data_IF_043124200167
#
_entry.id   IF_043124200167
#
_cell.length_a   1.000
_cell.length_b   1.000
_cell.length_c   1.000
_cell.angle_alpha   90.00
_cell.angle_beta   90.00
_cell.angle_gamma   90.00
#
_symmetry.space_group_name_H-M   'P 1'
#
loop_
_entity.id
_entity.type
_entity.pdbx_description
1 polymer ?
#
# COMPACT_ATOMS: atom_id res chain seq x y z
N UNK A 1 215.71 -101.97 -30.40
CA UNK A 1 215.15 -100.58 -30.66
C UNK A 1 214.36 -100.28 -29.73
N UNK A 2 214.44 -99.80 -28.13
CA UNK A 2 213.74 -99.86 -27.53
C UNK A 2 213.54 -98.02 -27.34
N UNK A 3 214.46 -97.46 -27.61
CA UNK A 3 214.50 -95.96 -27.33
C UNK A 3 213.50 -95.35 -28.11
N UNK A 4 213.25 -95.57 -29.74
CA UNK A 4 211.88 -95.24 -30.51
C UNK A 4 210.99 -95.60 -30.34
N UNK A 5 210.65 -96.85 -29.16
CA UNK A 5 209.74 -96.98 -28.37
C UNK A 5 209.04 -96.01 -27.65
N UNK A 6 210.21 -95.89 -26.88
CA UNK A 6 209.86 -94.89 -25.50
C UNK A 6 209.67 -93.35 -26.03
N UNK A 7 210.28 -93.14 -27.35
CA UNK A 7 209.78 -91.53 -27.70
C UNK A 7 208.70 -91.34 -28.54
N UNK A 8 208.26 -92.70 -28.88
CA UNK A 8 207.06 -92.59 -29.56
C UNK A 8 205.63 -92.56 -28.69
N UNK A 9 205.84 -93.07 -27.53
CA UNK A 9 205.07 -93.35 -26.22
C UNK A 9 205.33 -91.67 -25.30
N UNK A 10 206.12 -91.62 -25.03
CA UNK A 10 206.50 -90.12 -24.72
C UNK A 10 205.70 -88.71 -25.73
N UNK A 11 205.92 -89.14 -27.20
CA UNK A 11 204.85 -88.67 -27.77
C UNK A 11 203.67 -88.67 -27.96
N UNK A 12 203.02 -89.72 -27.90
CA UNK A 12 201.21 -90.33 -27.46
C UNK A 12 201.02 -89.97 -26.03
N UNK A 13 201.93 -89.84 -25.03
CA UNK A 13 201.48 -89.11 -23.56
C UNK A 13 201.90 -87.47 -23.88
N UNK A 14 202.48 -86.88 -24.46
CA UNK A 14 202.28 -85.29 -24.59
C UNK A 14 201.31 -84.86 -25.61
N UNK A 15 200.84 -85.69 -26.29
CA UNK A 15 199.64 -85.56 -27.35
C UNK A 15 198.08 -85.46 -26.43
N UNK A 16 198.47 -87.17 -25.91
CA UNK A 16 197.01 -87.05 -24.56
C UNK A 16 197.04 -86.02 -23.83
N UNK A 17 198.31 -85.51 -22.78
CA UNK A 17 198.23 -84.73 -22.24
C UNK A 17 197.54 -83.41 -23.05
N UNK A 18 197.98 -82.57 -24.12
CA UNK A 18 197.25 -81.42 -24.79
C UNK A 18 195.81 -82.04 -25.25
N UNK A 19 195.22 -83.25 -25.70
CA UNK A 19 194.18 -83.47 -25.84
C UNK A 19 193.15 -83.32 -24.33
N UNK A 20 193.74 -83.50 -23.35
CA UNK A 20 192.77 -83.42 -21.96
C UNK A 20 192.41 -82.01 -21.71
N UNK A 21 194.21 -81.50 -21.95
CA UNK A 21 194.44 -79.93 -21.84
C UNK A 21 192.74 -79.28 -22.34
N UNK A 22 193.24 -79.42 -23.82
CA UNK A 22 191.62 -78.75 -24.80
C UNK A 22 189.96 -79.10 -24.35
N UNK A 23 189.96 -80.81 -23.90
CA UNK A 23 188.91 -81.42 -23.32
C UNK A 23 188.23 -80.70 -22.10
N UNK A 24 189.43 -80.33 -21.31
CA UNK A 24 189.38 -79.48 -19.61
C UNK A 24 188.85 -77.97 -20.27
N UNK A 25 189.68 -77.38 -21.07
CA UNK A 25 188.84 -75.86 -21.44
C UNK A 25 187.41 -75.86 -22.38
N UNK A 26 187.28 -77.11 -22.85
CA UNK A 26 185.88 -76.89 -23.54
C UNK A 26 184.78 -77.21 -22.34
N UNK A 27 185.01 -78.25 -21.06
CA UNK A 27 184.34 -78.30 -19.91
C UNK A 27 183.69 -76.80 -19.41
N UNK A 28 185.05 -76.55 -19.14
CA UNK A 28 184.78 -75.18 -18.65
C UNK A 28 184.16 -73.88 -18.97
N UNK A 29 184.24 -74.29 -20.76
CA UNK A 29 183.16 -73.10 -20.98
C UNK A 29 181.53 -74.04 -21.22
N UNK A 30 181.90 -75.01 -20.95
CA UNK A 30 179.94 -75.90 -21.15
C UNK A 30 179.71 -75.55 -19.70
N UNK A 31 180.42 -75.70 -18.58
CA UNK A 31 179.75 -75.44 -17.14
C UNK A 31 179.71 -73.55 -17.10
N UNK A 32 180.73 -72.67 -17.81
CA UNK A 32 180.12 -71.39 -17.50
C UNK A 32 178.55 -71.14 -18.82
N UNK A 33 178.71 -71.64 -19.34
CA UNK A 33 177.54 -71.66 -20.36
C UNK A 33 176.05 -72.43 -19.49
N UNK A 34 176.03 -73.62 -18.93
CA UNK A 34 175.28 -74.15 -17.99
C UNK A 34 174.97 -73.30 -17.17
N UNK A 35 175.89 -72.55 -16.51
CA UNK A 35 175.44 -71.13 -15.17
C UNK A 35 174.98 -70.01 -16.15
N UNK A 36 175.36 -69.81 -17.07
CA UNK A 36 174.58 -68.63 -18.15
C UNK A 36 173.00 -69.19 -18.09
N UNK A 37 172.94 -70.49 -18.36
CA UNK A 37 171.10 -70.97 -19.33
C UNK A 37 170.86 -70.75 -17.70
N UNK A 38 171.09 -71.49 -16.58
CA UNK A 38 170.18 -71.79 -15.66
C UNK A 38 170.06 -70.05 -14.67
N UNK A 39 170.85 -69.29 -15.06
CA UNK A 39 171.04 -67.71 -15.10
C UNK A 39 169.95 -66.94 -15.36
N UNK A 40 169.64 -67.65 -16.97
CA UNK A 40 168.47 -66.97 -18.07
C UNK A 40 167.35 -67.94 -17.54
N UNK A 41 167.01 -68.95 -16.96
CA UNK A 41 165.78 -69.69 -16.49
C UNK A 41 165.45 -69.47 -15.28
N UNK A 42 166.29 -68.74 -14.48
CA UNK A 42 165.88 -68.33 -13.07
C UNK A 42 165.35 -67.11 -13.40
N UNK A 43 166.05 -66.04 -14.33
CA UNK A 43 165.13 -65.07 -14.61
C UNK A 43 164.15 -64.80 -15.69
N UNK A 44 163.92 -66.38 -16.49
CA UNK A 44 162.88 -66.56 -16.98
C UNK A 44 161.58 -66.65 -16.31
N UNK A 45 161.92 -67.44 -15.08
CA UNK A 45 161.07 -67.98 -13.50
C UNK A 45 160.53 -66.96 -13.14
N UNK A 46 161.33 -65.80 -13.06
CA UNK A 46 161.00 -64.66 -12.26
C UNK A 46 160.32 -63.86 -13.07
N UNK A 47 159.89 -63.94 -14.62
CA UNK A 47 159.38 -62.87 -15.07
C UNK A 47 157.70 -63.67 -15.12
N UNK A 48 157.80 -65.47 -15.47
CA UNK A 48 156.79 -66.01 -15.22
C UNK A 48 155.64 -65.73 -13.95
N UNK A 49 156.78 -65.62 -12.96
CA UNK A 49 155.88 -65.53 -11.52
C UNK A 49 155.61 -64.35 -11.19
N UNK A 50 155.86 -63.22 -12.08
CA UNK A 50 155.45 -61.76 -11.55
C UNK A 50 154.41 -61.51 -12.54
N UNK A 51 154.29 -62.30 -14.34
CA UNK A 51 153.45 -62.44 -14.88
C UNK A 51 151.90 -62.96 -14.46
N UNK A 52 151.96 -63.67 -13.81
CA UNK A 52 150.85 -64.80 -12.76
C UNK A 52 150.65 -63.81 -11.80
N UNK A 53 151.18 -62.86 -11.12
CA UNK A 53 150.96 -62.21 -9.63
C UNK A 53 149.90 -61.08 -10.95
N UNK A 54 150.32 -60.54 -11.91
CA UNK A 54 149.84 -59.10 -12.67
C UNK A 54 148.55 -59.65 -13.05
N UNK A 55 148.19 -60.81 -14.01
CA UNK A 55 147.21 -61.85 -14.17
C UNK A 55 145.90 -61.92 -13.23
N UNK A 56 146.80 -62.48 -12.03
CA UNK A 56 145.60 -62.63 -10.71
C UNK A 56 145.34 -61.41 -10.41
N UNK A 57 146.00 -59.61 -10.16
CA UNK A 57 145.49 -58.59 -10.21
C UNK A 57 144.48 -58.29 -11.02
N UNK A 58 144.50 -58.68 -12.75
CA UNK A 58 143.83 -57.83 -13.42
C UNK A 58 142.15 -58.92 -13.26
N UNK A 59 142.14 -60.28 -12.57
CA UNK A 59 141.43 -60.96 -12.56
C UNK A 59 140.84 -60.57 -11.61
N UNK A 60 141.39 -60.12 -10.53
CA UNK A 60 140.16 -59.55 -9.23
C UNK A 60 139.68 -58.15 -9.85
N UNK A 61 140.39 -57.49 -10.81
CA UNK A 61 139.73 -56.03 -11.16
C UNK A 61 139.07 -56.77 -12.06
N UNK A 62 138.83 -57.30 -12.67
CA UNK A 62 137.22 -57.82 -13.45
C UNK A 62 136.55 -58.30 -13.11
N UNK A 63 136.89 -58.75 -11.55
CA UNK A 63 135.03 -59.60 -11.08
C UNK A 63 134.93 -58.36 -9.94
N UNK A 64 135.65 -57.18 -9.48
CA UNK A 64 135.00 -56.29 -9.10
C UNK A 64 134.70 -55.17 -9.56
N UNK A 65 134.68 -54.99 -11.41
CA UNK A 65 133.96 -54.45 -11.85
C UNK A 65 132.65 -55.19 -12.43
N UNK A 66 132.23 -56.57 -12.39
CA UNK A 66 131.32 -57.25 -12.31
C UNK A 66 130.70 -56.91 -11.57
N UNK A 67 131.05 -57.33 -10.44
CA UNK A 67 130.03 -56.92 -9.36
C UNK A 67 129.97 -55.80 -9.37
N UNK A 68 130.44 -54.30 -10.09
CA UNK A 68 129.51 -53.28 -10.01
C UNK A 68 128.90 -53.05 -11.47
N UNK A 69 128.96 -53.74 -12.10
CA UNK A 69 128.31 -53.93 -13.33
C UNK A 69 127.06 -54.09 -12.75
N UNK A 70 126.61 -55.24 -11.73
CA UNK A 70 125.49 -56.48 -11.83
C UNK A 70 124.75 -54.86 -10.50
N UNK A 71 125.52 -54.47 -9.71
CA UNK A 71 124.73 -53.26 -8.96
C UNK A 71 124.31 -52.37 -9.58
N UNK A 72 124.97 -51.57 -10.73
CA UNK A 72 124.45 -50.46 -11.58
C UNK A 72 123.08 -51.25 -12.29
N UNK A 73 123.00 -52.67 -12.19
CA UNK A 73 121.97 -52.72 -13.75
C UNK A 73 120.98 -53.31 -12.68
N UNK A 74 121.05 -53.60 -11.47
CA UNK A 74 120.11 -53.62 -10.02
C UNK A 74 119.32 -52.28 -9.95
N UNK A 75 119.97 -50.93 -9.70
CA UNK A 75 120.22 -49.81 -9.88
C UNK A 75 118.77 -49.25 -10.94
N UNK A 76 119.27 -49.37 -12.01
CA UNK A 76 118.74 -49.32 -13.39
C UNK A 76 117.46 -50.24 -12.93
N UNK A 77 117.20 -51.37 -12.85
CA UNK A 77 115.72 -51.82 -12.79
C UNK A 77 115.23 -51.47 -11.26
N UNK A 78 115.78 -50.88 -10.54
CA UNK A 78 115.01 -50.58 -9.43
C UNK A 78 114.72 -49.18 -9.96
N UNK A 79 115.01 -48.32 -10.36
CA UNK A 79 114.78 -47.10 -11.47
C UNK A 79 113.50 -47.04 -12.34
N UNK A 80 113.66 -48.27 -13.34
CA UNK A 80 112.66 -48.30 -14.52
C UNK A 80 111.34 -48.82 -13.42
N UNK A 81 111.55 -49.62 -12.74
CA UNK A 81 109.73 -49.76 -11.61
C UNK A 81 109.57 -48.52 -11.38
N UNK A 82 110.33 -47.48 -10.63
CA UNK A 82 109.89 -46.30 -10.16
C UNK A 82 108.96 -45.46 -11.58
N UNK A 83 110.36 -45.41 -12.61
CA UNK A 83 109.63 -44.75 -13.48
C UNK A 83 108.26 -45.26 -14.09
N UNK A 84 107.48 -46.53 -13.88
CA UNK A 84 106.40 -47.28 -14.34
C UNK A 84 105.64 -46.89 -13.35
N UNK A 85 105.68 -47.02 -12.10
CA UNK A 85 104.55 -46.03 -10.72
C UNK A 85 104.20 -45.03 -11.07
N UNK A 86 105.42 -43.72 -11.28
CA UNK A 86 105.05 -42.62 -11.47
C UNK A 86 104.33 -42.46 -12.58
N UNK A 87 104.17 -42.68 -14.44
CA UNK A 87 103.81 -42.95 -15.44
C UNK A 87 102.18 -43.62 -15.12
N UNK A 88 102.34 -44.48 -13.90
CA UNK A 88 101.16 -44.53 -13.61
C UNK A 88 100.07 -44.09 -12.68
N UNK A 89 100.84 -43.19 -11.90
CA UNK A 89 100.40 -42.40 -11.01
C UNK A 89 99.75 -41.07 -11.81
N UNK A 90 100.78 -40.25 -12.84
CA UNK A 90 100.34 -39.63 -13.88
C UNK A 90 99.29 -39.64 -14.69
N UNK A 91 98.89 -41.17 -15.38
CA UNK A 91 97.57 -41.83 -15.98
C UNK A 91 96.29 -41.12 -14.81
N UNK A 92 96.36 -41.81 -13.81
CA UNK A 92 95.47 -41.88 -13.04
C UNK A 92 95.13 -40.15 -12.02
N UNK A 93 96.34 -39.43 -12.39
CA UNK A 93 95.84 -37.75 -12.25
C UNK A 93 95.14 -37.34 -12.97
N UNK A 94 95.46 -37.60 -14.55
CA UNK A 94 94.91 -36.78 -16.01
C UNK A 94 93.67 -37.48 -15.84
N UNK A 95 93.21 -38.91 -15.91
CA UNK A 95 92.13 -39.59 -15.48
C UNK A 95 91.03 -38.38 -14.31
N UNK A 96 91.48 -38.50 -13.43
CA UNK A 96 90.95 -37.44 -12.72
C UNK A 96 90.58 -36.06 -12.92
N UNK A 97 91.69 -35.52 -13.53
CA UNK A 97 91.40 -33.82 -14.50
C UNK A 97 90.41 -34.20 -15.21
N UNK A 98 90.19 -34.89 -16.21
CA UNK A 98 89.42 -35.39 -17.55
C UNK A 98 87.84 -35.25 -16.40
N UNK A 99 87.71 -36.04 -15.70
CA UNK A 99 86.42 -36.61 -14.74
C UNK A 99 85.83 -34.82 -14.05
N UNK A 100 87.13 -34.06 -13.56
CA UNK A 100 86.68 -33.08 -13.29
C UNK A 100 86.06 -31.84 -13.81
N UNK A 101 86.36 -31.97 -15.13
CA UNK A 101 86.27 -31.12 -16.18
C UNK A 101 85.10 -31.20 -16.22
N UNK A 102 84.71 -32.93 -17.20
CA UNK A 102 83.24 -33.06 -16.89
C UNK A 102 82.27 -32.08 -15.92
N UNK A 103 82.31 -32.77 -14.58
CA UNK A 103 81.81 -32.01 -13.77
C UNK A 103 81.52 -30.65 -13.90
N UNK A 104 82.82 -29.90 -13.87
CA UNK A 104 82.74 -28.56 -14.93
C UNK A 104 82.07 -28.30 -15.28
N UNK A 105 81.74 -28.62 -16.54
CA UNK A 105 81.35 -28.56 -17.67
C UNK A 105 79.78 -28.65 -17.47
N UNK A 106 79.35 -29.55 -17.25
CA UNK A 106 77.98 -29.67 -16.02
C UNK A 106 77.27 -29.09 -15.42
N UNK A 107 78.18 -28.70 -14.17
CA UNK A 107 77.61 -27.36 -13.56
C UNK A 107 77.44 -25.99 -14.42
N UNK A 108 78.62 -25.74 -15.23
CA UNK A 108 77.84 -24.23 -16.41
C UNK A 108 77.15 -24.57 -16.45
N UNK A 109 76.57 -25.64 -17.20
CA UNK A 109 75.17 -25.53 -18.11
C UNK A 109 73.94 -25.62 -17.39
N UNK A 110 73.89 -26.23 -15.93
CA UNK A 110 73.14 -26.19 -14.87
C UNK A 110 73.21 -24.34 -14.06
N UNK A 111 74.04 -23.71 -14.16
CA UNK A 111 74.27 -22.40 -13.81
C UNK A 111 73.53 -21.68 -15.14
N UNK A 112 74.06 -22.05 -16.14
CA UNK A 112 73.15 -20.96 -17.68
C UNK A 112 71.33 -21.63 -17.36
N UNK A 113 70.79 -22.70 -17.08
CA UNK A 113 69.77 -23.06 -17.38
C UNK A 113 69.08 -22.16 -16.45
N UNK A 114 69.45 -22.49 -15.10
CA UNK A 114 69.08 -21.15 -13.88
C UNK A 114 69.16 -19.66 -14.21
N UNK A 115 70.19 -19.39 -14.82
CA UNK A 115 69.79 -18.01 -15.51
C UNK A 115 68.90 -17.64 -16.08
N UNK A 116 68.56 -18.78 -17.37
CA UNK A 116 67.62 -18.28 -18.62
C UNK A 116 66.49 -18.45 -17.34
N UNK A 117 65.99 -19.33 -16.41
CA UNK A 117 65.19 -19.48 -15.64
C UNK A 117 64.14 -18.10 -14.91
N UNK A 118 65.76 -17.82 -14.12
CA UNK A 118 65.54 -16.35 -13.28
C UNK A 118 65.20 -15.55 -14.61
N UNK A 119 65.52 -14.90 -14.95
CA UNK A 119 65.63 -13.78 -16.43
C UNK A 119 63.95 -13.97 -16.90
N UNK A 120 63.19 -15.43 -17.00
CA UNK A 120 62.06 -15.25 -17.24
C UNK A 120 61.08 -15.14 -16.36
N UNK A 121 61.39 -15.51 -14.65
CA UNK A 121 60.81 -15.42 -13.51
C UNK A 121 60.79 -13.68 -13.61
N UNK A 122 61.96 -13.31 -13.76
CA UNK A 122 61.75 -11.47 -13.92
C UNK A 122 60.81 -10.93 -14.84
N UNK A 123 61.04 -11.30 -15.74
CA UNK A 123 59.92 -10.85 -17.08
C UNK A 123 58.51 -11.21 -16.35
N UNK A 124 58.27 -12.36 -15.80
CA UNK A 124 56.65 -12.39 -15.39
C UNK A 124 56.78 -11.68 -14.53
N UNK A 125 57.16 -11.34 -13.49
CA UNK A 125 57.29 -10.47 -12.22
C UNK A 125 56.50 -9.05 -12.69
N UNK A 126 57.88 -8.26 -14.02
CA UNK A 126 57.67 -7.26 -14.72
C UNK A 126 56.40 -7.09 -14.77
N UNK A 127 55.59 -8.26 -15.78
CA UNK A 127 54.64 -8.36 -16.09
C UNK A 127 53.39 -8.39 -15.29
N UNK A 128 53.09 -8.98 -14.56
CA UNK A 128 52.81 -9.26 -12.86
C UNK A 128 52.27 -7.50 -12.26
N UNK A 129 53.50 -7.18 -11.93
CA UNK A 129 53.92 -5.60 -11.57
C UNK A 129 52.95 -4.75 -12.66
N UNK A 130 52.70 -4.59 -14.18
CA UNK A 130 52.38 -3.30 -14.83
C UNK A 130 50.98 -3.90 -14.77
N UNK A 131 50.44 -5.12 -14.16
CA UNK A 131 48.63 -5.58 -14.65
C UNK A 131 48.72 -5.29 -13.23
N UNK A 132 49.16 -5.10 -12.19
CA UNK A 132 48.56 -4.58 -10.97
C UNK A 132 48.26 -2.72 -10.82
N UNK A 133 49.58 -2.48 -11.62
CA UNK A 133 49.27 -1.14 -11.58
C UNK A 133 48.30 -0.88 -12.28
N UNK A 134 47.80 -1.16 -13.51
CA UNK A 134 46.33 -0.87 -14.16
C UNK A 134 45.20 -0.77 -13.33
N UNK A 135 45.50 -1.86 -12.33
CA UNK A 135 44.08 -2.32 -12.22
C UNK A 135 44.21 -1.19 -10.71
N UNK A 136 45.17 -0.90 -10.32
CA UNK A 136 44.98 0.24 -9.35
C UNK A 136 44.18 1.24 -9.78
N UNK A 137 44.82 1.80 -11.05
CA UNK A 137 44.38 3.06 -11.74
C UNK A 137 42.38 2.45 -11.92
N UNK A 138 42.60 1.49 -12.41
CA UNK A 138 40.78 1.35 -12.46
C UNK A 138 39.78 1.60 -10.98
N UNK A 139 40.76 0.69 -9.92
CA UNK A 139 40.48 1.10 -8.82
C UNK A 139 40.17 2.93 -8.57
N UNK A 140 41.31 3.56 -8.49
CA UNK A 140 41.14 4.70 -8.05
C UNK A 140 39.91 5.53 -9.81
N UNK A 141 39.81 5.31 -10.18
CA UNK A 141 38.65 5.67 -11.15
C UNK A 141 37.57 5.21 -11.00
N UNK A 142 37.30 4.16 -10.26
CA UNK A 142 36.15 3.28 -9.47
C UNK A 142 35.13 4.25 -8.31
N UNK A 143 36.65 4.84 -7.85
CA UNK A 143 36.38 4.98 -6.63
C UNK A 143 36.01 6.75 -6.79
N UNK A 144 36.20 7.36 -7.76
CA UNK A 144 35.95 8.68 -8.26
C UNK A 144 34.76 8.52 -8.98
N UNK A 145 33.84 7.54 -9.33
CA UNK A 145 32.79 7.25 -10.11
C UNK A 145 32.04 7.21 -8.66
N UNK A 146 32.21 6.37 -8.15
CA UNK A 146 31.10 6.12 -6.43
C UNK A 146 31.16 7.72 -5.36
N UNK A 147 32.25 8.05 -5.65
CA UNK A 147 31.99 9.55 -5.02
C UNK A 147 31.27 10.46 -5.76
N UNK A 148 30.99 10.64 -6.99
CA UNK A 148 29.88 11.38 -7.58
C UNK A 148 28.68 10.47 -7.50
N UNK A 149 28.59 9.63 -7.81
CA UNK A 149 27.03 9.26 -7.83
C UNK A 149 26.91 9.18 -6.47
N UNK A 150 27.40 9.25 -5.01
CA UNK A 150 27.28 9.65 -3.66
C UNK A 150 26.35 10.99 -3.79
N UNK A 151 27.57 11.84 -4.23
CA UNK A 151 26.97 13.55 -4.69
C UNK A 151 25.84 13.46 -5.05
N UNK A 152 25.27 12.65 -6.16
CA UNK A 152 24.31 12.77 -6.52
C UNK A 152 22.94 12.65 -5.75
N UNK A 153 23.26 11.22 -5.07
CA UNK A 153 22.21 11.22 -4.08
C UNK A 153 21.58 11.78 -3.05
N UNK A 154 22.99 12.47 -2.34
CA UNK A 154 22.82 13.65 -1.73
C UNK A 154 22.15 14.69 -2.24
N UNK A 155 22.14 14.94 -3.35
CA UNK A 155 21.38 16.27 -4.19
C UNK A 155 19.56 15.88 -4.18
N UNK A 156 19.87 14.63 -4.72
CA UNK A 156 18.40 13.90 -4.73
C UNK A 156 17.55 13.91 -3.51
N UNK A 157 18.13 13.23 -2.21
CA UNK A 157 17.28 13.49 -1.15
C UNK A 157 16.82 14.94 -0.38
N UNK A 158 17.83 15.51 -0.88
CA UNK A 158 17.53 17.13 -0.68
C UNK A 158 16.16 17.32 -1.26
N UNK A 159 16.35 16.85 -2.71
CA UNK A 159 14.80 17.76 -3.17
C UNK A 159 13.70 16.81 -2.64
N UNK A 160 13.81 15.44 -2.76
CA UNK A 160 12.84 14.55 -1.79
C UNK A 160 12.49 15.07 -0.22
N UNK A 161 13.11 15.76 0.21
CA UNK A 161 12.81 16.37 1.34
C UNK A 161 12.01 18.16 1.41
N UNK A 162 12.64 18.82 0.34
CA UNK A 162 11.91 20.19 0.03
C UNK A 162 10.31 19.57 -0.68
N UNK A 163 10.01 18.87 -1.57
CA UNK A 163 8.97 18.33 -1.80
C UNK A 163 8.04 17.80 -1.22
N UNK A 164 8.48 17.28 0.15
CA UNK A 164 7.62 16.29 1.04
C UNK A 164 7.10 17.50 2.11
N UNK A 165 8.22 18.63 1.98
CA UNK A 165 7.71 19.79 2.88
C UNK A 165 6.44 20.59 1.91
N UNK A 166 6.38 20.74 0.87
CA UNK A 166 5.41 21.32 -0.21
C UNK A 166 4.54 20.37 0.12
N UNK A 167 4.60 19.51 -0.07
CA UNK A 167 3.22 18.53 0.30
C UNK A 167 2.29 18.81 1.12
N UNK A 168 3.15 18.71 2.48
CA UNK A 168 2.51 18.85 3.84
C UNK A 168 1.87 20.50 3.77
N UNK A 169 2.56 21.33 3.07
CA UNK A 169 1.79 22.80 2.99
C UNK A 169 0.89 22.75 2.27
N UNK A 170 0.51 22.22 1.38
CA UNK A 170 -0.29 21.71 0.23
C UNK A 170 -1.83 20.78 1.05
N UNK A 171 -1.26 19.78 1.57
CA UNK A 171 -2.61 19.22 2.20
C UNK A 171 -3.21 20.03 3.66
N UNK A 172 -2.83 20.56 4.47
CA UNK A 172 -3.11 21.97 5.30
C UNK A 172 -4.07 22.56 4.43
N UNK A 173 -3.31 23.50 3.15
CA UNK A 173 -4.24 24.02 2.56
C UNK A 173 -5.51 23.53 1.96
N UNK A 174 -5.70 22.26 1.68
CA UNK A 174 -6.81 21.69 1.10
C UNK A 174 -7.52 21.21 2.18
N UNK A 175 -6.95 21.03 3.52
CA UNK A 175 -7.84 20.72 4.37
C UNK A 175 -8.81 22.13 5.25
N UNK A 176 -8.18 22.92 4.75
CA UNK A 176 -8.46 24.40 5.12
C UNK A 176 -9.78 24.54 4.06
N UNK A 177 -9.46 24.62 2.89
CA UNK A 177 -10.57 24.63 1.64
C UNK A 177 -11.90 24.05 1.95
N UNK A 178 -11.74 22.57 2.35
CA UNK A 178 -12.50 21.62 2.47
C UNK A 178 -13.45 21.45 3.59
N UNK A 179 -13.17 22.44 4.48
CA UNK A 179 -13.95 21.93 5.65
C UNK A 179 -15.43 22.76 5.80
N UNK A 180 -16.56 21.96 6.11
CA UNK A 180 -17.71 22.87 5.86
C UNK A 180 -17.93 23.57 6.23
N UNK A 181 -18.42 24.66 6.57
CA UNK A 181 -18.81 26.12 6.88
C UNK A 181 -19.96 26.32 8.08
N UNK A 182 -19.86 26.46 9.05
CA UNK A 182 -21.38 26.44 9.80
C UNK A 182 -22.29 27.78 9.39
N UNK A 183 -23.13 26.70 9.27
CA UNK A 183 -24.57 27.81 9.29
C UNK A 183 -25.64 28.06 10.11
N UNK A 184 -26.24 29.25 10.12
CA UNK A 184 -27.18 29.70 10.88
C UNK A 184 -28.81 29.83 10.40
N UNK A 185 -29.66 28.58 10.86
CA UNK A 185 -31.14 28.63 10.55
C UNK A 185 -32.19 30.21 11.24
N UNK A 186 -32.56 30.32 10.72
CA UNK A 186 -33.64 31.06 11.51
C UNK A 186 -35.07 31.05 11.20
N UNK A 187 -36.15 30.94 12.05
CA UNK A 187 -37.23 30.92 12.12
C UNK A 187 -38.31 32.12 12.54
N UNK A 188 -39.14 33.67 12.12
CA UNK A 188 -39.37 34.25 12.45
C UNK A 188 -40.38 33.88 12.93
N UNK A 189 -40.68 34.89 13.79
CA UNK A 189 -42.31 34.54 14.78
C UNK A 189 -43.45 34.69 13.91
N UNK A 190 -43.97 33.56 14.02
CA UNK A 190 -45.34 33.12 12.99
C UNK A 190 -46.56 33.37 14.65
N UNK A 191 -47.44 34.52 13.72
CA UNK A 191 -48.82 34.66 13.60
C UNK A 191 -49.61 33.88 14.08
N UNK A 192 -50.52 34.27 15.40
CA UNK A 192 -52.29 33.51 15.13
C UNK A 192 -52.92 33.48 13.94
N UNK A 193 -53.10 32.56 13.81
CA UNK A 193 -54.49 32.26 12.34
C UNK A 193 -55.74 31.47 12.73
N UNK A 194 -56.59 31.72 12.58
CA UNK A 194 -57.79 30.56 12.68
C UNK A 194 -58.09 29.52 11.84
N UNK A 195 -58.60 28.04 12.12
CA UNK A 195 -58.90 27.06 11.39
C UNK A 195 -59.20 27.28 9.77
N UNK A 196 -58.33 26.55 8.99
CA UNK A 196 -58.97 26.55 7.60
C UNK A 196 -57.87 27.88 6.76
N UNK A 197 -57.48 28.94 7.65
CA UNK A 197 -56.78 29.92 7.21
C UNK A 197 -55.44 29.72 6.84
N UNK A 198 -54.61 30.40 5.89
CA UNK A 198 -53.27 30.13 5.54
C UNK A 198 -52.09 30.44 6.28
N UNK A 199 -51.32 29.82 6.78
CA UNK A 199 -50.45 30.31 7.76
C UNK A 199 -48.92 30.40 7.25
N UNK A 200 -47.99 31.85 7.09
CA UNK A 200 -46.69 31.69 6.71
C UNK A 200 -45.48 31.59 7.08
N UNK A 201 -44.51 30.52 7.04
CA UNK A 201 -43.92 30.54 7.56
C UNK A 201 -42.44 30.94 7.00
N UNK A 202 -41.92 31.95 7.59
CA UNK A 202 -40.65 32.45 6.83
C UNK A 202 -38.98 32.54 7.86
N UNK A 203 -38.55 32.32 7.24
CA UNK A 203 -36.37 32.64 8.32
C UNK A 203 -35.85 32.80 7.27
N UNK A 204 -34.17 32.45 7.64
CA UNK A 204 -33.39 32.56 6.62
C UNK A 204 -32.40 31.96 7.20
N UNK A 205 -31.93 31.28 6.45
CA UNK A 205 -30.12 30.29 6.52
C UNK A 205 -29.25 31.40 6.00
N UNK A 206 -28.33 31.61 6.75
CA UNK A 206 -26.86 32.56 6.82
C UNK A 206 -26.11 31.75 7.26
N UNK A 207 -24.46 32.45 6.80
CA UNK A 207 -23.27 31.93 6.99
C UNK A 207 -23.07 32.53 8.59
N UNK A 208 -22.17 31.99 9.39
CA UNK A 208 -21.66 33.20 10.18
C UNK A 208 -21.33 34.61 10.61
N UNK A 209 -21.17 35.11 9.08
CA UNK A 209 -20.72 35.96 8.69
C UNK A 209 -22.01 37.25 9.00
N UNK A 210 -22.93 36.40 8.59
CA UNK A 210 -24.56 37.06 8.32
C UNK A 210 -24.86 37.06 6.99
N UNK A 211 -23.88 36.44 5.96
CA UNK A 211 -24.17 36.66 4.54
C UNK A 211 -25.33 35.40 4.21
N UNK A 212 -26.46 36.09 3.30
CA UNK A 212 -27.60 34.84 2.74
C UNK A 212 -26.67 33.68 2.04
N UNK A 213 -27.33 32.55 2.17
CA UNK A 213 -27.29 31.21 1.76
C UNK A 213 -28.20 31.17 0.33
N UNK A 214 -28.28 31.13 -0.41
CA UNK A 214 -28.98 31.05 -1.59
C UNK A 214 -29.17 29.84 -2.44
N UNK A 215 -30.64 29.34 -2.70
CA UNK A 215 -31.28 28.40 -3.45
C UNK A 215 -30.54 26.99 -2.74
N UNK A 216 -31.00 26.85 -1.31
CA UNK A 216 -30.21 25.98 -0.79
C UNK A 216 -31.30 25.04 0.00
N UNK A 217 -31.02 23.85 0.08
CA UNK A 217 -32.38 23.51 0.39
C UNK A 217 -32.59 23.27 1.96
N UNK A 218 -33.67 23.32 2.18
CA UNK A 218 -34.11 23.26 3.87
C UNK A 218 -35.59 22.48 4.09
N UNK A 219 -35.38 21.73 4.94
CA UNK A 219 -36.54 20.59 5.15
C UNK A 219 -37.29 21.78 6.69
N UNK A 220 -38.57 21.93 6.58
CA UNK A 220 -39.68 22.21 7.01
C UNK A 220 -40.55 21.31 7.76
N UNK A 221 -40.80 21.40 8.78
CA UNK A 221 -41.57 20.52 9.68
C UNK A 221 -42.49 21.30 10.37
N UNK A 222 -43.75 21.08 9.49
CA UNK A 222 -45.21 20.92 10.54
C UNK A 222 -45.84 20.45 11.19
N UNK A 223 -45.90 20.08 12.53
CA UNK A 223 -46.53 18.94 13.34
C UNK A 223 -46.41 17.45 12.43
N UNK A 224 -44.83 17.55 12.62
CA UNK A 224 -43.98 16.36 11.38
C UNK A 224 -44.25 16.32 10.62
N UNK A 225 -44.89 16.94 9.83
CA UNK A 225 -45.06 16.81 8.41
C UNK A 225 -44.06 17.34 7.71
N UNK A 226 -43.34 16.89 6.97
CA UNK A 226 -42.08 17.85 6.36
C UNK A 226 -42.52 18.36 5.15
N UNK A 227 -41.76 19.28 4.73
CA UNK A 227 -41.91 20.08 3.14
C UNK A 227 -40.34 20.51 2.68
N UNK A 228 -39.81 19.80 1.68
CA UNK A 228 -39.07 20.57 1.23
C UNK A 228 -39.05 22.00 0.32
N UNK A 229 -38.03 22.46 0.85
CA UNK A 229 -38.07 24.27 0.39
C UNK A 229 -36.63 24.36 0.28
N UNK A 230 -36.63 25.49 -0.96
CA UNK A 230 -35.37 26.27 -0.87
C UNK A 230 -35.09 27.56 -0.35
N UNK A 231 -34.09 28.23 0.00
CA UNK A 231 -33.69 30.04 -0.21
C UNK A 231 -33.82 30.49 -1.63
N UNK A 232 -34.60 31.76 -1.58
CA UNK A 232 -34.50 32.25 -2.41
C UNK A 232 -32.72 33.29 -2.58
N UNK A 233 -32.44 33.74 -3.17
CA UNK A 233 -31.43 34.81 -3.83
C UNK A 233 -31.09 36.12 -2.00
N UNK A 234 -31.80 35.87 -1.25
CA UNK A 234 -31.63 36.68 0.06
C UNK A 234 -31.39 35.85 0.95
N UNK A 235 -31.56 34.24 0.80
CA UNK A 235 -31.29 33.61 1.75
C UNK A 235 -32.53 33.36 2.43
N UNK A 236 -33.98 33.71 2.20
CA UNK A 236 -35.16 33.63 2.93
C UNK A 236 -35.63 32.70 2.46
N UNK A 237 -36.52 31.77 3.30
CA UNK A 237 -37.49 30.97 2.56
C UNK A 237 -38.57 31.18 3.03
N UNK A 238 -39.81 30.80 2.54
CA UNK A 238 -41.01 30.71 2.65
C UNK A 238 -41.61 29.59 2.32
N UNK A 239 -42.57 28.55 3.57
CA UNK A 239 -43.61 27.92 3.34
C UNK A 239 -44.78 28.72 3.53
N UNK A 240 -45.82 28.75 2.50
CA UNK A 240 -47.23 28.56 2.95
C UNK A 240 -48.35 27.39 3.28
N UNK A 241 -48.74 27.11 3.96
CA UNK A 241 -49.84 26.04 4.90
C UNK A 241 -51.25 26.57 5.18
N UNK A 242 -51.87 25.70 4.79
CA UNK A 242 -53.34 25.61 5.70
C UNK A 242 -53.27 25.46 7.40
N UNK A 243 -53.78 25.69 8.25
CA UNK A 243 -53.95 25.67 9.51
C UNK A 243 -55.24 24.61 9.80
N UNK A 244 -54.79 22.94 9.86
CA UNK A 244 -55.75 22.05 9.95
C UNK A 244 -55.86 21.55 11.54
N UNK A 245 -54.96 22.47 12.12
CA UNK A 245 -54.76 21.92 13.39
C UNK A 245 -55.11 22.87 14.94
N UNK A 246 -56.33 22.86 15.51
CA UNK A 246 -56.63 23.75 16.28
C UNK A 246 -55.65 24.04 17.73
N UNK A 247 -55.09 24.87 18.41
CA UNK A 247 -53.93 24.70 19.01
C UNK A 247 -53.04 24.78 18.88
N UNK A 248 -51.41 24.54 19.70
CA UNK A 248 -50.18 25.05 19.39
C UNK A 248 -49.63 24.03 18.30
N UNK A 249 -49.18 24.48 17.38
CA UNK A 249 -48.71 23.78 16.44
C UNK A 249 -47.10 24.28 16.36
N UNK A 250 -46.16 22.76 16.38
CA UNK A 250 -44.60 22.95 16.59
C UNK A 250 -44.09 23.16 14.43
N UNK A 251 -42.62 23.70 14.98
CA UNK A 251 -42.55 24.43 13.34
C UNK A 251 -40.57 23.77 13.74
N UNK A 252 -40.48 23.47 12.73
CA UNK A 252 -39.27 23.01 12.79
C UNK A 252 -38.15 23.31 11.50
N UNK A 253 -37.23 24.06 11.28
CA UNK A 253 -36.49 24.42 10.09
C UNK A 253 -35.26 23.83 10.15
N UNK A 254 -34.48 23.00 9.10
CA UNK A 254 -33.35 21.78 9.07
C UNK A 254 -33.02 22.30 7.52
N UNK A 255 -31.36 22.72 7.89
CA UNK A 255 -30.76 22.46 6.71
C UNK A 255 -29.81 21.09 7.38
N UNK A 256 -29.48 20.12 6.42
CA UNK A 256 -28.72 19.20 6.48
C UNK A 256 -27.44 19.42 6.26
N UNK A 257 -26.29 18.69 6.81
CA UNK A 257 -24.94 19.01 6.64
C UNK A 257 -24.71 18.29 4.49
N UNK A 258 -23.87 19.32 4.15
CA UNK A 258 -23.59 19.44 2.81
C UNK A 258 -21.86 19.16 2.71
N UNK A 259 -21.53 19.24 1.59
CA UNK A 259 -19.97 19.78 1.20
C UNK A 259 -19.29 20.87 1.49
N UNK A 260 -20.42 21.89 1.80
CA UNK A 260 -19.95 23.13 2.22
C UNK A 260 -20.46 23.80 3.49
N UNK A 261 -21.42 23.42 4.18
CA UNK A 261 -22.01 23.50 5.20
C UNK A 261 -22.61 22.73 6.40
N UNK A 262 -22.05 22.61 7.39
CA UNK A 262 -23.09 22.08 8.90
C UNK A 262 -24.28 22.17 8.83
N UNK A 263 -24.52 21.13 9.45
CA UNK A 263 -26.67 20.85 9.88
C UNK A 263 -26.52 22.11 10.67
N UNK A 264 -27.82 22.82 10.44
CA UNK A 264 -28.29 23.94 11.17
C UNK A 264 -29.78 24.03 11.83
N UNK A 265 -30.27 24.23 12.30
CA UNK A 265 -31.50 23.98 13.16
C UNK A 265 -31.83 24.87 13.54
N UNK A 266 -33.57 25.43 13.29
CA UNK A 266 -34.40 26.16 14.52
C UNK A 266 -35.64 25.84 14.34
N UNK A 267 -36.58 26.00 15.61
CA UNK A 267 -37.65 25.57 16.17
C UNK A 267 -38.60 26.86 16.97
N UNK A 268 -39.92 26.36 16.13
CA UNK A 268 -40.85 27.60 16.92
C UNK A 268 -42.12 27.24 17.01
N UNK A 269 -43.04 28.02 17.60
CA UNK A 269 -44.69 27.18 17.29
C UNK A 269 -45.44 28.38 17.21
N UNK A 270 -46.40 27.86 16.61
CA UNK A 270 -47.94 29.14 16.42
C UNK A 270 -49.29 28.15 17.05
N UNK A 271 -49.97 29.38 17.07
CA UNK A 271 -51.19 29.15 17.24
C UNK A 271 -52.21 28.87 16.12
N UNK A 272 -53.29 28.03 16.40
CA UNK A 272 -54.08 28.61 15.80
C UNK A 272 -55.61 28.23 16.69
N UNK A 273 -56.56 29.53 16.12
CA UNK A 273 -57.63 29.77 17.12
C UNK A 273 -58.90 28.58 15.92
N UNK A 274 -60.07 28.37 16.88
CA UNK A 274 -61.26 28.17 16.29
C UNK A 274 -61.28 29.31 15.41
N UNK A 275 -62.27 28.62 14.17
CA UNK A 275 -63.10 29.83 12.93
C UNK A 275 -64.14 29.59 13.53
N UNK A 276 -64.56 31.04 13.04
CA UNK A 276 -66.14 31.83 13.49
C UNK A 276 -66.86 30.96 12.02
N UNK A 277 -68.09 30.57 12.17
CA UNK A 277 -69.15 30.59 11.56
C UNK A 277 -70.41 31.41 11.43
N UNK A 278 -71.06 31.61 10.61
CA UNK A 278 -72.12 32.04 9.74
C UNK A 278 -73.32 31.48 9.72
N UNK A 279 -74.48 31.66 10.60
CA UNK A 279 -76.02 31.19 10.52
C UNK A 279 -76.89 32.16 10.10
N UNK A 280 -77.52 31.42 8.97
CA UNK A 280 -78.44 32.62 8.20
C UNK A 280 -79.55 32.38 8.23
N UNK A 281 -80.89 32.48 8.15
CA UNK A 281 -82.43 32.09 8.31
C UNK A 281 -83.18 32.86 7.27
N UNK A 282 -83.87 32.65 6.39
CA UNK A 282 -84.46 32.58 5.38
C UNK A 282 -86.26 33.72 5.77
N UNK A 283 -86.63 34.03 5.39
CA UNK A 283 -87.68 34.97 5.24
C UNK A 283 -88.88 33.18 5.51
N UNK A 284 -89.45 33.38 6.47
CA UNK A 284 -90.59 32.67 7.18
C UNK A 284 -91.69 32.76 6.49
N UNK A 285 -92.49 32.17 5.69
CA UNK A 285 -94.04 32.86 5.43
C UNK A 285 -95.21 32.61 6.84
N UNK A 286 -96.38 33.24 6.52
CA UNK A 286 -97.45 33.39 7.31
C UNK A 286 -98.04 32.28 7.03
N UNK A 287 -98.19 31.67 7.94
CA UNK A 287 -99.29 30.60 7.48
C UNK A 287 -100.49 30.63 8.13
N UNK A 288 -101.53 29.92 7.63
CA UNK A 288 -102.63 29.50 8.85
C UNK A 288 -102.81 28.08 10.04
N UNK A 289 -103.54 28.33 11.02
CA UNK A 289 -103.23 27.15 12.06
C UNK A 289 -103.55 25.65 11.31
N UNK A 290 -102.73 24.66 11.56
CA UNK A 290 -102.53 23.51 11.16
C UNK A 290 -101.57 23.18 9.48
N UNK A 291 -101.22 24.87 9.29
CA UNK A 291 -100.55 24.36 8.02
C UNK A 291 -99.06 24.34 8.00
N UNK A 292 -98.32 24.20 7.41
CA UNK A 292 -96.96 23.42 7.16
C UNK A 292 -96.29 25.48 6.83
N UNK A 293 -95.09 25.29 7.98
CA UNK A 293 -94.38 26.45 8.10
C UNK A 293 -92.89 26.01 7.95
N UNK A 294 -92.30 26.16 6.90
CA UNK A 294 -90.92 25.92 6.68
C UNK A 294 -89.81 26.70 6.88
N UNK A 295 -88.68 26.10 7.94
CA UNK A 295 -88.02 27.22 8.37
C UNK A 295 -86.92 26.13 7.27
N UNK A 296 -86.20 27.06 6.22
CA UNK A 296 -84.82 27.36 5.41
C UNK A 296 -83.82 28.33 6.12
N UNK A 297 -82.52 27.70 5.54
CA UNK A 297 -81.36 28.85 5.74
C UNK A 297 -79.96 28.32 5.46
N UNK A 298 -78.96 28.75 5.21
CA UNK A 298 -77.82 28.21 5.27
C UNK A 298 -76.14 28.41 6.27
N UNK A 299 -75.73 27.52 6.82
CA UNK A 299 -74.65 27.92 7.64
C UNK A 299 -73.59 27.75 6.78
N UNK A 300 -72.44 28.76 7.01
CA UNK A 300 -71.36 29.09 6.35
C UNK A 300 -70.05 29.55 7.53
N UNK A 301 -68.48 28.95 6.91
CA UNK A 301 -68.01 29.95 7.05
C UNK A 301 -67.88 31.47 6.96
N UNK A 302 -66.77 32.05 7.36
CA UNK A 302 -66.60 33.37 7.30
C UNK A 302 -66.09 33.64 5.46
N UNK A 303 -65.62 32.99 4.76
CA UNK A 303 -65.78 33.15 3.55
C UNK A 303 -66.91 32.82 2.16
N UNK A 304 -68.03 32.30 3.38
CA UNK A 304 -69.37 32.03 2.45
C UNK A 304 -69.34 30.64 2.05
N UNK A 305 -68.26 29.74 2.12
CA UNK A 305 -68.93 28.21 2.10
C UNK A 305 -69.16 27.97 2.94
N UNK A 306 -70.39 26.78 2.65
CA UNK A 306 -71.30 25.67 3.22
C UNK A 306 -70.81 25.13 4.24
N UNK A 307 -71.41 24.90 5.54
CA UNK A 307 -70.93 23.69 6.03
C UNK A 307 -71.84 22.28 5.96
N UNK A 308 -70.62 21.11 5.44
CA UNK A 308 -71.43 20.37 5.07
C UNK A 308 -72.03 19.44 6.16
N UNK A 309 -72.41 18.65 6.25
CA UNK A 309 -73.42 17.45 6.69
C UNK A 309 -72.87 17.70 8.27
N UNK A 310 -73.37 18.99 8.69
CA UNK A 310 -73.28 19.10 9.79
C UNK A 310 -74.56 19.34 10.70
N UNK A 311 -74.66 19.17 12.20
CA UNK A 311 -75.67 18.75 12.71
C UNK A 311 -76.20 20.45 13.36
N UNK A 312 -77.22 20.69 13.13
CA UNK A 312 -77.66 22.20 13.83
C UNK A 312 -79.00 22.50 14.70
N UNK A 313 -79.65 22.79 15.57
CA UNK A 313 -80.43 22.71 16.30
C UNK A 313 -81.18 23.97 16.05
N UNK A 314 -82.88 22.93 15.41
CA UNK A 314 -84.18 24.41 15.32
C UNK A 314 -84.78 23.94 15.92
N UNK A 315 -85.26 25.31 17.32
CA UNK A 315 -86.01 25.22 18.02
C UNK A 315 -87.30 26.57 17.77
N UNK A 316 -88.14 25.83 17.49
CA UNK A 316 -89.67 26.33 17.62
C UNK A 316 -90.03 26.23 18.37
N UNK A 317 -90.33 27.25 19.26
CA UNK A 317 -91.44 27.83 20.49
C UNK A 317 -90.64 26.63 22.05
N UNK A 318 -89.31 26.75 22.20
CA UNK A 318 -88.91 25.98 23.09
C UNK A 318 -88.94 24.12 22.44
N UNK A 319 -89.24 24.02 21.40
CA UNK A 319 -88.94 22.37 21.16
C UNK A 319 -88.26 22.15 20.11
N UNK A 320 -86.80 21.50 20.28
CA UNK A 320 -86.06 21.62 19.65
C UNK A 320 -85.60 20.45 18.91
N UNK A 321 -85.50 19.84 17.76
CA UNK A 321 -85.03 19.43 16.67
C UNK A 321 -83.68 19.11 15.79
N UNK A 322 -82.77 18.13 15.62
CA UNK A 322 -81.30 18.28 15.17
C UNK A 322 -81.84 18.14 13.66
N UNK A 323 -81.40 18.73 12.86
CA UNK A 323 -81.07 18.88 11.31
C UNK A 323 -79.67 19.10 10.67
N UNK A 324 -79.51 18.12 9.57
CA UNK A 324 -78.00 18.11 9.07
C UNK A 324 -78.18 19.09 8.03
N UNK A 325 -77.13 20.02 7.99
CA UNK A 325 -76.93 20.73 6.84
C UNK A 325 -76.27 19.79 5.19
N UNK A 326 -76.70 20.12 4.27
CA UNK A 326 -76.59 19.75 2.72
C UNK A 326 -74.96 19.64 2.80
N UNK A 327 -74.81 18.94 1.62
CA UNK A 327 -73.27 19.65 1.34
C UNK A 327 -73.12 20.74 1.07
N UNK A 328 -73.60 21.93 0.55
CA UNK A 328 -73.90 22.82 0.50
C UNK A 328 -73.51 24.12 1.72
N UNK A 329 -74.42 23.16 2.99
CA UNK A 329 -74.57 23.87 4.05
C UNK A 329 -75.86 24.53 4.79
N UNK A 330 -76.95 24.14 3.41
CA UNK A 330 -78.61 24.87 3.72
C UNK A 330 -78.79 23.43 4.73
N UNK A 331 -79.64 24.12 5.38
CA UNK A 331 -81.03 23.57 5.90
C UNK A 331 -82.17 23.48 5.59
N UNK A 332 -82.95 22.62 6.07
CA UNK A 332 -84.69 22.76 5.67
C UNK A 332 -85.35 22.36 6.62
N UNK A 333 -86.23 22.67 7.38
CA UNK A 333 -87.47 21.79 8.30
C UNK A 333 -88.54 22.34 8.42
N UNK A 334 -89.51 21.66 8.50
CA UNK A 334 -91.04 21.57 8.11
C UNK A 334 -91.88 21.64 9.35
N UNK A 335 -92.69 22.47 10.09
CA UNK A 335 -93.39 21.92 11.37
C UNK A 335 -94.59 22.56 10.88
N UNK A 336 -95.89 21.59 11.82
CA UNK A 336 -96.77 22.36 11.73
C UNK A 336 -97.24 22.82 12.38
N UNK A 337 -97.99 23.91 11.89
CA UNK A 337 -98.20 25.56 12.39
C UNK A 337 -99.49 24.96 13.57
N UNK A 338 -99.42 25.10 15.24
CA UNK A 338 -100.50 24.66 15.94
C UNK A 338 -100.34 25.76 17.16
N UNK A 339 -99.64 26.90 17.06
CA UNK A 339 -99.43 28.17 18.17
C UNK A 339 -100.30 29.38 17.09
N UNK A 340 -101.57 29.74 17.46
CA UNK A 340 -101.51 30.99 16.67
C UNK A 340 -100.95 32.34 17.49
N UNK A 341 -100.16 33.23 16.64
CA UNK A 341 -99.61 34.64 17.03
C UNK A 341 -97.75 34.26 16.37
N UNK A 342 -97.61 35.00 17.36
CA UNK A 342 -95.76 34.93 16.76
C UNK A 342 -95.14 33.77 17.53
N UNK A 343 -94.56 33.31 16.31
CA UNK A 343 -93.41 31.85 16.64
C UNK A 343 -92.25 32.38 16.81
N UNK A 344 -91.61 31.64 17.72
CA UNK A 344 -90.09 32.17 17.73
C UNK A 344 -89.40 30.86 17.61
N UNK A 345 -88.42 31.27 16.10
CA UNK A 345 -87.45 30.06 15.62
C UNK A 345 -86.23 30.75 16.23
N UNK A 346 -85.19 29.63 16.55
CA UNK A 346 -83.52 29.86 17.37
C UNK A 346 -83.01 28.88 16.35
N UNK A 347 -82.35 29.23 15.64
CA UNK A 347 -81.31 28.11 14.86
C UNK A 347 -80.00 28.31 15.29
N UNK A 348 -79.11 27.08 16.17
CA UNK A 348 -77.57 27.35 16.53
C UNK A 348 -77.12 25.99 16.21
N UNK A 349 -75.75 26.54 15.89
CA UNK A 349 -74.72 25.37 15.94
C UNK A 349 -74.19 25.29 17.34
N UNK A 350 -73.66 24.01 17.52
CA UNK A 350 -73.22 24.28 18.76
C UNK A 350 -71.52 24.51 18.92
N UNK A 351 -71.28 24.34 18.15
CA UNK A 351 -69.38 24.33 18.04
C UNK A 351 -68.81 22.95 17.51
N UNK A 352 -67.71 23.15 17.84
CA UNK A 352 -66.85 22.08 17.52
C UNK A 352 -65.21 22.01 17.80
N UNK A 353 -64.48 21.23 17.65
CA UNK A 353 -62.95 21.35 18.01
C UNK A 353 -62.45 22.53 16.67
N UNK A 354 -62.65 22.50 15.80
CA UNK A 354 -62.17 23.30 14.63
C UNK A 354 -63.35 24.96 14.76
N UNK A 355 -64.57 25.19 14.96
CA UNK A 355 -65.50 25.58 14.52
C UNK A 355 -66.15 26.31 15.98
N UNK A 356 -66.21 27.44 16.07
CA UNK A 356 -66.98 28.33 17.26
C UNK A 356 -68.63 28.45 16.81
N UNK A 357 -69.26 28.23 18.33
CA UNK A 357 -70.72 28.40 18.26
C UNK A 357 -71.52 29.62 17.69
N UNK A 358 -72.41 29.70 17.32
CA UNK A 358 -73.20 30.38 16.16
C UNK A 358 -74.73 30.19 16.13
N UNK A 359 -75.46 31.27 16.73
CA UNK A 359 -77.27 31.22 17.23
C UNK A 359 -77.58 32.07 16.31
N UNK A 360 -78.94 32.09 15.32
CA UNK A 360 -79.55 33.25 14.54
C UNK A 360 -81.05 33.04 14.75
N UNK A 361 -81.77 34.09 15.36
CA UNK A 361 -83.25 34.00 15.69
C UNK A 361 -84.35 34.63 14.52
N UNK A 362 -85.47 33.96 14.58
CA UNK A 362 -86.14 34.40 13.71
C UNK A 362 -87.73 34.66 14.36
N UNK A 363 -88.43 34.77 13.55
CA UNK A 363 -89.93 34.89 14.11
C UNK A 363 -90.87 34.12 12.82
N UNK A 364 -91.82 34.17 12.56
CA UNK A 364 -93.10 33.58 11.93
C UNK A 364 -94.43 34.08 12.34
N UNK A 365 -95.58 34.16 11.45
CA UNK A 365 -96.69 34.46 12.11
C UNK A 365 -98.08 33.38 11.87
N UNK A 366 -98.24 32.77 12.92
CA UNK A 366 -99.67 31.95 12.60
C UNK A 366 -100.73 32.62 12.70
N UNK A 367 -101.37 32.45 11.62
CA UNK A 367 -103.48 33.32 11.78
C UNK A 367 -104.30 32.03 11.79
N UNK A 368 -105.59 32.50 12.87
CA UNK A 368 -106.81 31.52 12.17
C UNK A 368 -106.85 30.94 11.31
N UNK A 369 -107.33 29.70 11.01
CA UNK A 369 -108.28 29.40 9.84
C UNK A 369 -108.98 29.37 9.39
N UNK A 370 -109.92 30.04 8.49
CA UNK A 370 -110.96 30.02 7.72
C UNK A 370 -111.76 28.96 8.28
N UNK A 371 -113.45 29.39 8.56
CA UNK A 371 -113.93 28.48 8.68
C UNK A 371 -115.25 29.02 7.69
N UNK A 372 -115.28 27.83 7.24
CA UNK A 372 -116.85 28.04 5.77
C UNK A 372 -118.28 27.43 6.24
N UNK A 373 -119.35 28.20 6.30
CA UNK A 373 -120.77 27.47 6.71
C UNK A 373 -121.48 28.12 5.29
N UNK A 374 -121.88 26.97 5.00
CA UNK A 374 -123.13 26.35 3.92
C UNK A 374 -124.17 26.48 3.90
N UNK A 375 -125.32 26.98 3.80
CA UNK A 375 -126.71 26.58 3.78
C UNK A 375 -126.94 25.99 2.76
N UNK A 376 -127.31 24.84 2.30
CA UNK A 376 -128.53 24.65 0.88
C UNK A 376 -129.92 25.74 0.56
N UNK A 377 -130.08 24.94 -0.40
CA UNK A 377 -131.44 25.47 -0.66
C UNK A 377 -132.59 25.41 0.09
N UNK A 378 -133.09 26.25 0.64
CA UNK A 378 -134.94 25.43 1.32
C UNK A 378 -135.81 25.75 0.75
N UNK A 379 -136.42 25.00 0.18
CA UNK A 379 -137.72 25.00 -0.71
C UNK A 379 -139.10 25.30 0.33
N UNK A 380 -139.80 26.03 -0.47
CA UNK A 380 -140.95 26.51 -0.03
C UNK A 380 -142.02 24.98 0.64
N UNK A 381 -142.13 25.16 1.93
CA UNK A 381 -142.79 23.89 2.91
C UNK A 381 -144.14 24.64 2.94
N UNK A 382 -145.63 23.60 2.41
CA UNK A 382 -147.02 24.52 3.25
C UNK A 382 -147.27 24.59 4.59
N UNK A 383 -148.21 25.24 4.98
CA UNK A 383 -148.38 25.37 5.97
C UNK A 383 -148.49 24.03 7.37
N UNK A 384 -147.83 23.45 8.19
CA UNK A 384 -147.41 22.94 9.49
C UNK A 384 -146.70 21.26 8.23
N UNK A 385 -146.00 21.69 7.38
CA UNK A 385 -145.67 20.71 6.86
C UNK A 385 -143.63 20.59 7.16
N UNK A 386 -143.05 19.85 7.41
CA UNK A 386 -141.46 19.74 8.06
C UNK A 386 -140.71 20.58 7.25
N UNK A 387 -139.83 21.55 7.33
CA UNK A 387 -139.03 22.21 6.92
C UNK A 387 -137.46 21.35 6.91
N UNK A 388 -136.96 20.44 6.07
CA UNK A 388 -135.51 20.24 6.23
C UNK A 388 -134.34 21.20 5.86
N UNK A 389 -132.68 21.77 6.54
CA UNK A 389 -131.94 22.68 6.59
C UNK A 389 -130.55 21.98 6.58
N UNK A 390 -130.23 22.19 5.50
CA UNK A 390 -128.74 20.82 5.05
C UNK A 390 -127.82 22.24 5.19
N UNK A 391 -126.46 21.60 4.66
CA UNK A 391 -125.85 22.61 4.23
C UNK A 391 -124.32 21.54 4.60
N UNK A 392 -123.21 22.67 4.61
CA UNK A 392 -122.06 21.95 4.97
C UNK A 392 -120.91 23.23 5.32
N UNK A 393 -120.32 22.00 6.60
CA UNK A 393 -119.49 23.20 7.04
C UNK A 393 -117.43 22.28 6.81
N UNK A 394 -117.38 23.19 6.63
CA UNK A 394 -115.22 23.10 6.09
C UNK A 394 -114.50 23.59 7.08
N UNK A 395 -113.35 23.58 6.77
CA UNK A 395 -112.39 24.51 7.01
C UNK A 395 -111.79 25.41 5.40
N UNK A 396 -111.12 26.53 5.64
CA UNK A 396 -110.52 26.78 4.57
C UNK A 396 -109.96 26.23 3.19
N UNK A 397 -109.71 25.35 3.37
CA UNK A 397 -109.17 24.30 1.98
C UNK A 397 -110.02 23.01 2.12
N UNK A 398 -111.68 23.93 2.08
CA UNK A 398 -113.06 23.07 1.89
C UNK A 398 -113.08 21.31 2.14
N UNK A 399 -111.79 21.00 3.38
CA UNK A 399 -112.07 19.83 4.50
C UNK A 399 -112.99 19.54 4.98
N UNK A 400 -114.02 18.76 4.91
CA UNK A 400 -115.32 18.78 6.03
C UNK A 400 -115.09 18.79 7.16
N UNK A 401 -115.38 19.60 7.82
CA UNK A 401 -115.54 18.93 9.29
C UNK A 401 -116.96 18.85 10.63
N UNK A 402 -116.28 17.29 10.44
CA UNK A 402 -117.31 16.55 10.90
C UNK A 402 -117.97 16.67 12.43
N UNK A 403 -118.34 16.25 13.06
CA UNK A 403 -119.16 16.06 14.98
C UNK A 403 -119.32 17.70 15.41
N UNK A 404 -119.46 18.51 14.71
CA UNK A 404 -119.10 19.82 15.26
C UNK A 404 -120.72 20.35 15.78
N UNK A 405 -121.30 21.20 16.77
CA UNK A 405 -122.65 21.55 16.98
C UNK A 405 -122.67 22.73 16.42
N UNK A 406 -123.32 22.87 15.36
CA UNK A 406 -123.75 23.77 15.23
C UNK A 406 -125.21 24.56 15.43
N UNK A 407 -125.29 25.95 15.04
CA UNK A 407 -126.67 26.68 15.89
C UNK A 407 -127.09 27.15 14.62
N UNK A 408 -128.64 26.67 14.32
CA UNK A 408 -129.03 27.81 13.44
C UNK A 408 -130.09 28.41 13.74
N UNK A 409 -130.73 29.27 13.13
CA UNK A 409 -131.45 30.21 13.89
C UNK A 409 -132.55 30.20 12.52
N UNK A 410 -134.00 29.82 13.10
CA UNK A 410 -134.96 29.76 11.83
C UNK A 410 -136.05 30.99 12.83
N UNK A 411 -136.35 32.27 12.10
CA UNK A 411 -137.25 33.16 12.20
C UNK A 411 -137.25 33.31 14.10
N UNK A 412 -136.17 33.48 14.47
CA UNK A 412 -135.63 34.27 15.68
C UNK A 412 -135.52 32.58 17.05
N UNK A 413 -135.92 31.80 16.17
CA UNK A 413 -135.77 30.45 17.13
C UNK A 413 -134.35 29.87 16.83
N UNK A 414 -133.64 28.98 18.08
CA UNK A 414 -132.80 28.13 17.75
C UNK A 414 -132.97 27.11 18.15
N UNK A 415 -131.91 26.30 16.57
CA UNK A 415 -131.83 25.34 16.87
C UNK A 415 -130.51 24.22 16.64
N UNK A 416 -130.19 23.58 17.23
CA UNK A 416 -129.19 22.85 17.10
C UNK A 416 -128.56 21.60 16.17
N UNK A 417 -127.89 21.67 15.14
CA UNK A 417 -127.52 20.42 14.22
C UNK A 417 -126.40 20.00 14.53
N UNK A 418 -126.04 18.83 14.55
CA UNK A 418 -124.47 18.37 14.93
C UNK A 418 -124.35 18.01 13.57
N UNK A 419 -122.52 18.44 12.92
CA UNK A 419 -122.53 17.70 11.48
C UNK A 419 -122.01 16.36 11.55
N UNK A 420 -122.02 15.83 10.08
CA UNK A 420 -121.78 14.39 10.15
C UNK A 420 -120.45 14.22 10.81
N UNK A 421 -120.36 12.83 11.40
CA UNK A 421 -118.94 12.53 11.50
C UNK A 421 -118.83 12.06 10.42
N UNK A 422 -117.13 12.39 9.94
CA UNK A 422 -116.41 12.27 8.79
C UNK A 422 -115.94 10.78 8.54
#
# INVERSE_FOLDING_TARGET
NLNDTVNTLNDTVNSQASTIEGLNSTIHQQEELISNLNDTVNTLNDTVNSQTDTISSLNNTVNSQADTINDLNNTVQSQDKTIDDLQQNLTDANNNIDALNNNVTTLNNQIKDLTDENKVLKDNLTTANNKISEQDKTISDLNKSLEQANKALEAVNKQIKELSNEITKLNDEIKNLTTPTDVKVTVNKITTVKYAEEVTITGTLTDNSGNAIKNTALTVTVNGKASNIATDSKGTYTLTAKATNVGTNNVTVQHTADDKYNTAKATTTFNVNKQDLKVTINSIEQVAYKENATITGILTDANGKGIANTNINITINGKTVKVKTTNGGMFTYTAKATSVGTNNVTVTYAGNNNYNKVTQKATFKVVKQDLIVTIDNIDPVRFKENVTISGRFVDGNSKPIGNTLLTITINGKKYTAKTNAQ
#
